data_IF_526537079935
#
_entry.id   IF_526537079935
#
_cell.length_a   1.000
_cell.length_b   1.000
_cell.length_c   1.000
_cell.angle_alpha   90.00
_cell.angle_beta   90.00
_cell.angle_gamma   90.00
#
_symmetry.space_group_name_H-M   'P 1'
#
loop_
_entity.id
_entity.type
_entity.pdbx_description
1 polymer ?
#
# COMPACT_ATOMS: atom_id res chain seq x y z
N UNK A 1 7.68 56.87 -8.29
CA UNK A 1 7.87 56.45 -7.69
C UNK A 1 7.09 55.23 -6.50
N UNK A 2 6.06 55.34 -6.61
CA UNK A 2 4.53 54.52 -6.42
C UNK A 2 4.45 53.35 -6.77
N UNK A 3 4.56 53.12 -8.20
CA UNK A 3 4.42 52.61 -9.58
C UNK A 3 5.11 51.47 -9.16
N UNK A 4 6.37 51.54 -9.29
CA UNK A 4 7.36 50.63 -8.98
C UNK A 4 7.89 49.50 -8.38
N UNK A 5 7.14 49.66 -6.90
CA UNK A 5 7.42 49.09 -5.76
C UNK A 5 5.83 48.15 -5.39
N UNK A 6 4.82 48.40 -6.39
CA UNK A 6 3.49 47.20 -6.60
C UNK A 6 4.10 46.39 -7.28
N UNK A 7 4.84 46.46 -8.26
CA UNK A 7 5.02 45.50 -9.62
C UNK A 7 6.28 44.32 -8.52
N UNK A 8 6.93 45.18 -7.63
CA UNK A 8 7.95 44.30 -6.54
C UNK A 8 7.43 43.22 -5.52
N UNK A 9 6.17 44.05 -5.48
CA UNK A 9 5.11 42.85 -4.80
C UNK A 9 4.57 41.93 -4.96
N UNK A 10 4.27 42.14 -6.03
CA UNK A 10 2.86 41.34 -6.66
C UNK A 10 4.19 39.76 -7.11
N UNK A 11 5.16 40.07 -7.51
CA UNK A 11 5.99 38.93 -8.13
C UNK A 11 6.93 38.17 -7.24
N UNK A 12 6.91 38.73 -5.25
CA UNK A 12 7.30 37.65 -4.56
C UNK A 12 6.06 37.46 -3.90
N UNK A 13 4.69 37.39 -4.16
CA UNK A 13 4.08 36.32 -4.11
C UNK A 13 3.66 35.87 -4.43
N UNK A 14 4.09 35.22 -5.47
CA UNK A 14 3.82 34.19 -6.72
C UNK A 14 4.80 33.07 -6.46
N UNK A 15 6.15 33.45 -6.15
CA UNK A 15 7.04 32.41 -5.67
C UNK A 15 7.19 31.56 -4.51
N UNK A 16 6.35 32.32 -3.78
CA UNK A 16 6.51 31.36 -2.40
C UNK A 16 4.79 30.55 -2.25
N UNK A 17 4.20 30.42 -3.11
CA UNK A 17 2.76 29.69 -3.04
C UNK A 17 2.92 28.05 -3.28
N UNK A 18 4.12 27.40 -3.82
CA UNK A 18 4.64 26.29 -3.84
C UNK A 18 4.94 25.85 -2.54
N UNK A 19 5.45 26.09 -1.62
CA UNK A 19 5.69 25.78 -0.49
C UNK A 19 4.65 25.52 0.86
N UNK A 20 2.95 25.61 0.25
CA UNK A 20 2.48 25.44 1.54
C UNK A 20 0.98 24.37 0.84
N UNK A 21 1.95 23.39 -0.16
CA UNK A 21 0.74 22.26 -0.47
C UNK A 21 1.31 21.23 0.03
N UNK A 22 1.03 20.96 1.36
CA UNK A 22 2.09 19.28 1.89
C UNK A 22 2.26 18.57 0.58
N UNK A 23 3.38 17.78 0.86
CA UNK A 23 3.85 16.83 -0.07
C UNK A 23 2.75 15.53 -0.18
N UNK A 24 2.10 15.15 -1.46
CA UNK A 24 1.50 14.45 -1.37
C UNK A 24 2.02 13.07 -1.60
N UNK A 25 2.98 12.68 -0.89
CA UNK A 25 3.90 11.91 -1.01
C UNK A 25 4.46 11.41 0.33
N UNK A 26 4.53 10.33 1.07
CA UNK A 26 5.40 10.28 2.68
C UNK A 26 6.39 11.13 2.74
N UNK A 27 6.99 11.01 4.00
CA UNK A 27 8.15 11.01 4.19
C UNK A 27 8.74 10.02 3.99
N UNK A 28 10.05 10.08 3.58
CA UNK A 28 11.06 8.86 3.34
C UNK A 28 10.68 8.28 2.13
N UNK A 29 9.21 8.56 1.42
CA UNK A 29 9.30 7.94 0.31
C UNK A 29 10.59 7.76 -0.88
N UNK A 30 11.14 6.52 -1.60
CA UNK A 30 12.04 6.37 -2.77
C UNK A 30 11.33 5.80 -3.90
N UNK A 31 12.11 6.05 -5.01
CA UNK A 31 11.83 5.44 -6.14
C UNK A 31 13.23 4.04 -5.89
N UNK A 32 12.55 2.95 -5.87
CA UNK A 32 14.01 1.82 -5.98
C UNK A 32 14.49 1.81 -7.37
N UNK A 33 15.76 1.15 -7.09
CA UNK A 33 16.56 0.42 -8.65
C UNK A 33 15.33 -0.22 -9.11
N UNK A 34 15.14 -0.49 -10.21
CA UNK A 34 14.40 -0.98 -11.29
C UNK A 34 14.76 -2.42 -11.18
N UNK A 35 16.56 -2.44 -11.13
CA UNK A 35 17.10 -4.19 -11.20
C UNK A 35 17.29 -4.20 -9.65
N UNK A 36 16.75 -3.90 -8.44
CA UNK A 36 17.17 -4.22 -7.19
C UNK A 36 15.96 -5.60 -7.16
N UNK A 37 16.33 -6.59 -6.72
CA UNK A 37 15.24 -8.53 -6.59
C UNK A 37 13.93 -7.74 -5.78
N UNK A 38 14.41 -6.67 -4.99
CA UNK A 38 12.74 -6.69 -3.89
C UNK A 38 11.75 -5.39 -4.65
N UNK A 39 12.74 -4.29 -5.67
CA UNK A 39 11.83 -4.06 -6.60
C UNK A 39 11.12 -4.65 -7.64
N UNK A 40 11.81 -5.61 -8.47
CA UNK A 40 11.10 -6.65 -9.12
C UNK A 40 10.10 -7.15 -8.58
N UNK A 41 10.59 -7.85 -7.44
CA UNK A 41 9.32 -8.52 -6.71
C UNK A 41 7.83 -7.74 -6.68
N UNK A 42 8.09 -6.69 -6.48
CA UNK A 42 7.07 -5.25 -6.00
C UNK A 42 5.69 -5.10 -7.05
N UNK A 43 7.44 -5.30 -8.30
CA UNK A 43 6.69 -4.59 -9.65
C UNK A 43 6.30 -6.01 -10.14
N UNK A 44 6.16 -6.81 -10.36
CA UNK A 44 5.56 -8.20 -10.84
C UNK A 44 4.62 -8.54 -10.01
N UNK A 45 4.63 -8.53 -8.55
CA UNK A 45 3.31 -8.65 -7.75
C UNK A 45 2.09 -7.62 -7.96
N UNK A 46 2.62 -6.30 -8.15
CA UNK A 46 1.08 -5.44 -8.23
C UNK A 46 1.26 -5.46 -10.00
N UNK A 47 1.55 -5.55 -11.04
CA UNK A 47 1.53 -6.14 -11.98
C UNK A 47 0.26 -7.59 -12.15
N UNK A 48 0.84 -8.57 -11.57
CA UNK A 48 -0.21 -9.73 -10.93
C UNK A 48 -1.02 -9.41 -11.02
N UNK A 49 -1.31 -8.87 -9.53
CA UNK A 49 -2.63 -8.54 -8.98
C UNK A 49 -3.61 -7.70 -10.12
N UNK A 50 -3.39 -6.53 -10.18
CA UNK A 50 -4.07 -5.98 -11.26
C UNK A 50 -4.49 -6.28 -12.32
N UNK A 51 -3.95 -7.11 -12.84
CA UNK A 51 -4.44 -7.97 -13.87
C UNK A 51 -5.69 -8.64 -13.30
N UNK A 52 -4.97 -9.48 -12.61
CA UNK A 52 -5.88 -10.83 -11.91
C UNK A 52 -7.31 -9.84 -11.25
N UNK A 53 -7.19 -8.51 -10.81
CA UNK A 53 -8.42 -8.13 -10.32
C UNK A 53 -9.31 -7.66 -11.82
N UNK A 54 -8.81 -7.73 -13.20
CA UNK A 54 -9.45 -7.28 -14.21
C UNK A 54 -9.41 -5.94 -14.28
N UNK A 55 -8.08 -4.92 -13.91
CA UNK A 55 -7.76 -4.01 -14.08
C UNK A 55 -6.40 -3.67 -15.16
N UNK A 56 -6.32 -2.29 -15.37
CA UNK A 56 -5.24 -2.65 -16.64
C UNK A 56 -3.98 -2.15 -15.53
N UNK A 57 -2.37 -2.53 -15.64
CA UNK A 57 -1.29 -2.48 -14.59
C UNK A 57 -0.75 -1.68 -15.16
N UNK A 58 -0.86 -0.91 -16.68
CA UNK A 58 -0.33 -0.15 -16.81
C UNK A 58 -0.63 1.44 -16.51
N UNK A 59 -1.76 1.67 -15.55
CA UNK A 59 -1.97 2.90 -14.80
C UNK A 59 -1.28 2.87 -13.59
N UNK A 60 -0.81 1.87 -13.28
CA UNK A 60 -0.59 1.77 -11.68
C UNK A 60 1.22 1.86 -11.39
N UNK A 61 1.71 2.99 -10.90
CA UNK A 61 3.07 3.03 -10.34
C UNK A 61 3.26 2.83 -8.65
N UNK A 62 4.46 2.50 -8.37
CA UNK A 62 4.65 2.35 -7.09
C UNK A 62 6.20 2.93 -6.45
N UNK A 63 6.27 3.83 -5.33
CA UNK A 63 7.31 4.41 -5.07
C UNK A 63 7.41 3.12 -3.70
N UNK A 64 9.03 2.97 -2.97
CA UNK A 64 9.18 2.41 -1.72
C UNK A 64 9.23 3.03 -0.43
N UNK A 65 8.81 3.30 0.77
CA UNK A 65 8.94 3.55 1.79
C UNK A 65 9.99 3.16 2.84
N UNK A 66 11.17 3.95 3.25
CA UNK A 66 11.71 3.35 4.08
C UNK A 66 11.88 3.00 5.74
N UNK A 67 11.04 2.18 5.79
CA UNK A 67 10.80 1.87 7.52
C UNK A 67 10.73 0.03 7.22
N UNK A 68 11.32 -0.82 8.32
CA UNK A 68 10.62 -1.74 8.72
C UNK A 68 9.45 -2.13 9.33
N UNK A 69 8.23 -0.87 9.30
CA UNK A 69 7.09 -1.28 9.67
C UNK A 69 6.38 -1.95 8.22
N UNK A 70 5.31 -3.25 8.34
CA UNK A 70 4.99 -3.89 7.22
C UNK A 70 3.68 -3.03 7.08
N UNK A 71 3.47 -1.78 6.43
CA UNK A 71 2.49 -0.85 5.56
C UNK A 71 2.73 -0.41 4.49
N UNK A 72 1.67 -0.26 3.85
CA UNK A 72 1.31 0.48 1.95
C UNK A 72 0.03 1.11 2.29
N UNK A 73 0.22 1.58 1.13
CA UNK A 73 -1.48 2.83 0.71
C UNK A 73 -1.24 3.02 -0.87
N UNK A 74 -2.17 3.67 -1.30
CA UNK A 74 -2.41 4.36 -2.56
C UNK A 74 -2.56 5.49 -2.37
N UNK A 75 -2.24 6.38 -3.30
CA UNK A 75 -2.11 7.49 -3.37
C UNK A 75 -3.54 7.79 -4.27
N UNK A 76 -4.52 8.88 -4.35
CA UNK A 76 -5.52 9.32 -5.47
C UNK A 76 -5.13 9.61 -6.89
N UNK A 77 -3.86 8.87 -7.40
CA UNK A 77 -3.36 9.23 -8.76
C UNK A 77 -2.95 7.87 -9.21
N UNK A 78 -3.56 6.09 -8.66
CA UNK A 78 -2.62 5.34 -8.26
C UNK A 78 -1.53 5.12 -8.54
N UNK A 79 -0.43 5.52 -7.68
CA UNK A 79 1.13 5.38 -7.03
C UNK A 79 0.49 4.50 -5.97
N UNK A 80 0.92 3.45 -5.73
CA UNK A 80 1.40 2.83 -4.37
C UNK A 80 2.32 2.60 -3.65
N UNK A 81 2.18 2.93 -2.35
CA UNK A 81 3.63 3.29 -1.75
C UNK A 81 3.45 2.01 -0.81
N UNK A 82 4.85 1.10 -0.84
CA UNK A 82 4.55 -0.03 -0.26
C UNK A 82 6.20 0.09 1.25
N UNK A 83 6.07 -0.38 2.11
CA UNK A 83 7.35 -0.39 3.06
C UNK A 83 8.15 -1.27 2.78
N UNK A 84 9.51 -0.57 2.82
CA UNK A 84 10.46 -2.10 2.97
C UNK A 84 10.04 -3.13 3.76
N UNK A 85 9.88 -2.86 4.90
CA UNK A 85 9.00 -4.40 5.58
C UNK A 85 8.30 -4.97 5.32
N UNK A 86 7.26 -4.60 4.73
CA UNK A 86 6.51 -5.45 3.28
C UNK A 86 7.52 -6.02 2.50
N UNK A 87 7.80 -5.29 1.57
CA UNK A 87 8.73 -5.96 0.75
C UNK A 87 9.79 -7.53 1.06
N UNK A 88 10.19 -7.66 2.32
CA UNK A 88 10.62 -8.12 2.84
C UNK A 88 10.33 -9.61 3.08
N UNK A 89 8.94 -9.54 3.28
CA UNK A 89 7.83 -10.73 3.64
C UNK A 89 8.04 -11.78 2.76
N UNK A 90 8.11 -12.83 2.94
CA UNK A 90 7.52 -14.20 1.63
C UNK A 90 6.95 -13.82 0.83
N UNK A 91 7.08 -14.24 -0.16
CA UNK A 91 6.38 -13.96 -1.71
C UNK A 91 4.97 -14.05 -1.08
N UNK A 92 4.93 -14.79 -0.72
CA UNK A 92 2.62 -15.08 -0.83
C UNK A 92 2.24 -14.38 0.75
N UNK A 93 2.89 -13.56 1.15
CA UNK A 93 2.38 -12.12 2.05
C UNK A 93 2.61 -10.98 1.06
N UNK A 94 3.18 -10.82 0.59
CA UNK A 94 3.85 -9.89 -0.28
C UNK A 94 2.76 -9.78 -1.24
N UNK A 95 2.14 -11.21 -1.99
CA UNK A 95 1.01 -11.41 -3.17
C UNK A 95 -0.48 -11.00 -1.98
N UNK A 96 -0.81 -11.18 -0.79
CA UNK A 96 -2.11 -10.93 -0.47
C UNK A 96 -2.13 -9.81 0.18
N UNK A 97 -0.90 -9.13 0.61
CA UNK A 97 -0.93 -7.33 1.09
C UNK A 97 -0.85 -6.54 -0.31
N UNK A 98 -0.45 -6.78 -1.13
CA UNK A 98 -0.46 -6.14 -2.80
C UNK A 98 -1.70 -6.04 -3.43
N UNK A 99 -1.98 -7.20 -2.98
CA UNK A 99 -3.19 -7.44 -3.62
C UNK A 99 -4.59 -6.89 -3.08
N UNK A 100 -4.39 -6.95 -1.70
CA UNK A 100 -5.26 -5.90 -0.66
C UNK A 100 -5.31 -4.66 -0.93
N UNK A 101 -4.64 -3.87 -1.28
CA UNK A 101 -4.12 -2.56 -1.87
C UNK A 101 -4.81 -2.50 -3.12
N UNK A 102 -4.58 -3.35 -4.13
CA UNK A 102 -5.35 -3.39 -5.15
C UNK A 102 -6.96 -3.14 -4.95
N UNK A 103 -7.00 -4.38 -4.52
CA UNK A 103 -8.39 -4.74 -3.86
C UNK A 103 -9.00 -3.08 -3.25
N UNK A 104 -9.03 -2.06 -2.64
CA UNK A 104 -9.17 -1.19 -2.20
C UNK A 104 -8.72 0.05 -3.39
N UNK A 105 -7.84 -0.09 -4.47
CA UNK A 105 -7.90 1.06 -5.37
C UNK A 105 -9.51 0.46 -6.27
N UNK A 106 -9.52 -0.34 -6.52
CA UNK A 106 -10.86 -0.92 -7.62
C UNK A 106 -12.21 -0.57 -6.97
N UNK A 107 -11.80 -1.25 -5.67
CA UNK A 107 -13.28 -0.58 -4.84
C UNK A 107 -13.70 0.85 -4.22
N UNK A 108 -12.59 1.53 -5.17
CA UNK A 108 -12.86 2.85 -4.60
C UNK A 108 -12.99 3.52 -3.18
N UNK A 109 -11.88 2.48 -2.22
CA UNK A 109 -12.37 2.91 -1.00
C UNK A 109 -11.34 3.95 -0.69
N UNK A 110 -10.29 4.61 -1.59
CA UNK A 110 -9.32 5.67 -1.84
C UNK A 110 -10.21 6.97 -1.96
N UNK A 111 -11.13 7.01 -2.61
CA UNK A 111 -12.23 7.95 -3.23
C UNK A 111 -12.12 8.32 -4.74
N UNK A 112 -13.14 8.34 -5.12
CA UNK A 112 -13.25 8.55 -6.73
C UNK A 112 -12.62 9.89 -7.37
N UNK A 113 -11.35 9.74 -7.58
CA UNK A 113 -11.29 11.40 -8.39
C UNK A 113 -10.57 10.60 -9.47
N UNK A 114 -11.30 9.76 -10.50
CA UNK A 114 -11.17 10.08 -12.23
C UNK A 114 -10.83 11.19 -12.82
N UNK A 115 -10.06 11.95 -12.26
CA UNK A 115 -9.50 13.40 -12.60
C UNK A 115 -8.12 13.80 -13.61
N UNK A 116 -8.08 13.07 -14.63
CA UNK A 116 -6.86 13.87 -15.47
C UNK A 116 -5.70 13.58 -15.08
N UNK A 117 -5.40 12.20 -14.88
CA UNK A 117 -3.78 11.96 -14.45
C UNK A 117 -3.44 12.07 -16.07
N UNK A 118 -2.87 13.07 -16.21
CA UNK A 118 -1.67 13.18 -17.70
C UNK A 118 -1.22 12.08 -17.02
N UNK A 119 -1.40 11.15 -17.99
CA UNK A 119 0.18 10.32 -18.32
C UNK A 119 1.49 10.46 -17.69
N UNK A 120 1.73 10.55 -16.14
CA UNK A 120 3.38 10.27 -16.07
C UNK A 120 3.30 8.90 -16.17
N UNK A 121 3.82 8.34 -17.18
CA UNK A 121 4.42 7.39 -18.24
C UNK A 121 5.72 7.78 -17.06
N UNK A 122 5.51 6.96 -16.01
CA UNK A 122 6.84 6.71 -15.06
C UNK A 122 7.11 5.06 -15.73
N UNK A 123 7.00 5.05 -16.74
CA UNK A 123 7.34 3.68 -17.16
C UNK A 123 8.86 3.95 -17.01
N UNK A 124 9.12 2.81 -16.15
CA UNK A 124 10.47 1.57 -15.52
C UNK A 124 12.02 2.87 -16.15
N UNK A 125 12.14 3.90 -15.05
CA UNK A 125 13.67 3.93 -15.04
C UNK A 125 14.20 4.52 -16.17
N UNK A 126 14.14 6.17 -16.27
CA UNK A 126 15.26 6.67 -17.51
C UNK A 126 14.64 8.72 -16.71
N UNK A 127 16.27 8.65 -16.05
CA UNK A 127 16.12 10.16 -15.79
C UNK A 127 17.10 9.98 -14.27
N UNK A 128 17.78 9.80 -13.94
CA UNK A 128 18.38 9.79 -12.36
C UNK A 128 18.45 10.88 -11.29
N UNK A 129 17.74 11.25 -10.89
CA UNK A 129 17.45 12.74 -10.01
C UNK A 129 17.77 12.05 -8.58
N UNK A 130 18.30 11.84 -7.74
CA UNK A 130 18.51 12.09 -6.92
C UNK A 130 18.15 13.18 -5.58
N UNK A 131 17.47 12.73 -4.99
CA UNK A 131 16.95 13.91 -3.80
C UNK A 131 17.04 13.32 -2.37
N UNK A 132 18.82 13.97 -1.76
CA UNK A 132 18.89 13.51 -0.53
C UNK A 132 18.34 14.17 0.61
N UNK A 133 17.83 13.74 1.84
CA UNK A 133 17.90 14.40 2.87
C UNK A 133 17.01 14.28 3.52
N UNK A 134 16.39 13.42 4.80
CA UNK A 134 16.63 13.50 6.43
C UNK A 134 16.32 12.66 7.20
N UNK A 135 16.80 12.56 8.32
CA UNK A 135 16.44 12.32 9.88
C UNK A 135 15.81 11.18 10.17
N UNK A 136 15.96 10.71 10.79
CA UNK A 136 15.47 9.14 11.82
C UNK A 136 14.38 9.97 12.98
N UNK A 137 13.54 10.52 12.39
CA UNK A 137 12.59 10.99 13.58
C UNK A 137 10.89 11.28 13.42
N UNK A 138 10.23 10.44 14.22
CA UNK A 138 8.86 10.57 13.61
C UNK A 138 8.21 9.78 12.56
N UNK A 139 7.68 8.70 12.50
CA UNK A 139 6.88 7.82 12.28
C UNK A 139 5.49 8.64 12.58
N UNK A 140 5.26 9.66 12.10
CA UNK A 140 3.97 10.10 12.11
C UNK A 140 3.43 10.33 10.15
N UNK A 141 3.54 8.63 10.00
CA UNK A 141 2.69 9.45 8.45
C UNK A 141 1.18 10.15 8.51
N UNK A 142 1.10 11.47 8.28
CA UNK A 142 0.29 12.09 7.95
C UNK A 142 -0.94 11.44 7.68
N UNK A 143 -1.94 11.83 8.99
CA UNK A 143 -3.27 10.91 8.50
C UNK A 143 -3.90 11.12 7.20
N UNK A 144 -3.53 12.20 6.79
CA UNK A 144 -4.20 13.19 5.92
C UNK A 144 -3.59 12.09 4.73
N UNK A 145 -2.41 12.11 4.71
CA UNK A 145 -1.89 10.83 3.71
C UNK A 145 -1.96 9.26 3.82
N UNK A 146 -2.61 8.55 4.89
CA UNK A 146 -2.73 7.44 5.66
C UNK A 146 -4.45 7.68 5.62
N UNK A 147 -5.11 7.15 4.80
CA UNK A 147 -6.67 7.13 5.21
C UNK A 147 -6.77 5.88 5.63
N UNK A 148 -7.33 5.80 6.90
CA UNK A 148 -7.29 4.50 7.45
C UNK A 148 -9.55 4.34 7.20
N UNK A 149 -9.19 2.46 6.44
CA UNK A 149 -10.53 2.24 6.12
C UNK A 149 -11.70 2.57 7.42
N UNK A 150 -12.70 2.00 6.48
CA UNK A 150 -13.70 1.90 7.64
C UNK A 150 -13.68 -0.03 7.95
N UNK A 151 -14.20 -0.65 8.76
CA UNK A 151 -14.32 -2.13 9.05
C UNK A 151 -15.16 -2.91 7.49
N UNK A 152 -16.26 -2.29 7.24
CA UNK A 152 -17.00 -2.73 6.09
C UNK A 152 -15.81 -2.56 5.21
N UNK A 153 -15.17 -1.52 4.75
CA UNK A 153 -14.22 -1.02 3.89
C UNK A 153 -12.95 -2.44 3.35
N UNK A 154 -12.00 -2.34 4.59
CA UNK A 154 -11.81 -3.59 5.16
C UNK A 154 -12.29 -5.07 4.89
N UNK A 155 -13.13 -5.25 5.31
CA UNK A 155 -14.06 -6.58 4.93
C UNK A 155 -14.19 -7.07 3.46
N UNK A 156 -14.66 -5.82 2.77
CA UNK A 156 -14.80 -5.93 1.19
C UNK A 156 -14.02 -6.13 -0.07
N UNK A 157 -12.50 -5.00 0.93
CA UNK A 157 -11.18 -5.02 0.56
C UNK A 157 -10.65 -6.53 0.30
N UNK A 158 -10.98 -7.43 1.87
CA UNK A 158 -10.31 -8.94 2.35
C UNK A 158 -11.07 -10.11 1.38
N UNK A 159 -12.78 -9.81 0.71
CA UNK A 159 -13.33 -10.43 0.06
C UNK A 159 -12.44 -10.02 -1.45
N UNK A 160 -12.78 -9.19 -2.15
CA UNK A 160 -11.79 -9.10 -3.38
C UNK A 160 -10.78 -9.63 -3.27
N UNK A 161 -9.66 -9.53 -2.31
CA UNK A 161 -8.63 -9.64 -2.31
C UNK A 161 -8.09 -11.54 -2.07
N UNK A 162 -9.40 -12.26 -2.13
CA UNK A 162 -9.51 -13.49 -2.07
C UNK A 162 -9.94 -13.86 -3.50
N UNK A 163 -10.42 -13.11 -4.71
CA UNK A 163 -10.85 -13.15 -5.68
C UNK A 163 -9.34 -13.21 -6.39
N UNK A 164 -8.96 -12.28 -6.49
CA UNK A 164 -7.39 -11.64 -7.29
C UNK A 164 -6.44 -12.77 -6.48
N UNK A 165 -6.24 -13.06 -5.34
CA UNK A 165 -5.61 -14.66 -5.07
C UNK A 165 -5.93 -15.36 -5.63
N UNK A 166 -6.97 -15.83 -6.09
CA UNK A 166 -7.50 -17.02 -6.88
C UNK A 166 -7.19 -16.97 -8.12
N UNK A 167 -7.22 -15.83 -9.23
CA UNK A 167 -6.82 -15.59 -10.14
C UNK A 167 -5.35 -15.49 -10.35
N UNK A 168 -4.43 -15.26 -9.52
CA UNK A 168 -3.47 -14.84 -9.24
C UNK A 168 -2.78 -16.52 -9.04
N UNK A 169 -3.31 -17.55 -9.12
CA UNK A 169 -3.64 -19.12 -9.09
C UNK A 169 -2.92 -19.59 -7.65
N UNK A 170 -3.51 -18.45 -6.40
CA UNK A 170 -3.08 -19.15 -4.99
C UNK A 170 -3.83 -20.46 -4.85
N UNK A 171 -3.55 -21.73 -4.62
CA UNK A 171 -4.64 -23.00 -3.87
C UNK A 171 -5.47 -22.51 -3.00
N UNK A 172 -4.64 -21.52 -1.85
CA UNK A 172 -5.39 -21.58 -0.25
C UNK A 172 -5.57 -19.72 -0.11
N UNK A 173 -6.28 -19.49 -0.82
CA UNK A 173 -7.25 -17.60 -1.08
C UNK A 173 -7.07 -16.82 0.75
N UNK A 174 -7.53 -17.69 1.23
CA UNK A 174 -7.83 -17.69 3.06
C UNK A 174 -6.69 -17.88 3.37
N UNK A 175 -6.06 -19.19 3.76
CA UNK A 175 -5.23 -19.09 4.58
C UNK A 175 -4.15 -18.36 3.73
N UNK A 176 -3.83 -18.10 3.05
CA UNK A 176 -2.70 -17.00 2.62
C UNK A 176 -3.10 -15.60 2.72
N UNK A 177 -3.92 -15.43 3.11
CA UNK A 177 -4.36 -13.36 3.35
C UNK A 177 -3.86 -13.66 4.44
N UNK A 178 -4.86 -14.67 5.40
CA UNK A 178 -5.02 -14.72 6.93
C UNK A 178 -3.33 -14.96 7.61
N UNK A 179 -2.44 -15.33 7.00
CA UNK A 179 -0.88 -15.37 7.12
C UNK A 179 -0.59 -14.47 7.23
N UNK A 180 -0.65 -13.45 5.93
CA UNK A 180 -0.26 -12.32 5.60
C UNK A 180 -0.75 -11.43 7.07
N UNK A 181 -2.00 -11.15 7.12
CA UNK A 181 -2.55 -10.66 8.38
C UNK A 181 -1.71 -10.83 9.11
N UNK A 182 -1.77 -12.38 9.89
CA UNK A 182 -0.63 -12.04 10.70
C UNK A 182 0.78 -12.19 10.69
N UNK A 183 1.68 -11.77 10.18
CA UNK A 183 2.43 -11.77 9.58
C UNK A 183 3.12 -9.86 9.72
N UNK A 184 2.03 -9.22 9.01
CA UNK A 184 1.98 -7.93 9.33
C UNK A 184 1.78 -7.16 10.76
N UNK A 185 0.71 -8.14 11.11
CA UNK A 185 0.78 -7.48 12.97
C UNK A 185 1.78 -8.44 14.18
N UNK A 186 2.66 -9.08 13.58
CA UNK A 186 3.87 -9.53 14.19
C UNK A 186 4.19 -8.69 13.93
N UNK A 187 5.24 -8.16 12.75
CA UNK A 187 6.35 -7.74 12.50
C UNK A 187 5.97 -5.94 13.16
N UNK A 188 4.95 -5.31 13.15
CA UNK A 188 4.43 -4.26 13.32
C UNK A 188 4.33 -4.15 15.18
N UNK A 189 4.57 -2.70 15.30
CA UNK A 189 4.84 -2.52 16.97
C UNK A 189 3.10 -2.41 17.32
N UNK A 190 2.98 -2.98 18.51
CA UNK A 190 1.88 -2.99 19.12
C UNK A 190 0.82 -1.67 19.04
N UNK A 191 -0.39 -1.58 18.26
CA UNK A 191 -1.25 -0.75 18.95
C UNK A 191 -1.40 0.31 20.01
N UNK A 192 -1.45 1.74 19.93
CA UNK A 192 -1.25 2.26 21.42
C UNK A 192 -2.26 1.81 21.78
N UNK A 193 -1.22 1.76 23.10
CA UNK A 193 -2.00 1.24 24.62
C UNK A 193 -3.19 2.25 24.61
N UNK A 194 -3.07 3.60 24.00
CA UNK A 194 -4.11 4.68 24.77
C UNK A 194 -5.42 4.68 23.68
N UNK A 195 -6.46 4.81 24.29
CA UNK A 195 -7.72 4.28 23.80
C UNK A 195 -8.37 5.25 22.58
N UNK A 196 -7.82 6.34 22.86
CA UNK A 196 -8.12 7.74 22.35
C UNK A 196 -7.66 7.72 20.97
N UNK A 197 -6.46 6.72 20.83
CA UNK A 197 -5.59 6.82 19.28
C UNK A 197 -6.06 5.55 18.73
N UNK A 198 -6.52 4.55 19.45
CA UNK A 198 -7.52 2.98 19.01
C UNK A 198 -8.21 3.96 17.82
N UNK A 199 -9.63 5.02 18.75
CA UNK A 199 -10.50 5.34 18.20
C UNK A 199 -10.24 5.98 17.19
N UNK A 200 -9.32 6.79 16.83
CA UNK A 200 -8.77 7.67 15.50
C UNK A 200 -8.36 6.54 14.73
N UNK A 201 -7.65 5.93 15.14
CA UNK A 201 -7.37 4.31 14.04
C UNK A 201 -8.40 3.59 13.71
N UNK A 202 -9.49 3.95 13.22
CA UNK A 202 -10.66 3.05 12.81
C UNK A 202 -10.51 1.69 12.14
N UNK A 203 -9.04 1.41 11.79
CA UNK A 203 -8.65 -0.15 11.27
C UNK A 203 -9.54 -1.11 12.04
N UNK A 204 -10.65 -2.18 11.55
CA UNK A 204 -11.07 -3.15 12.24
C UNK A 204 -10.35 -3.99 12.93
N UNK A 205 -10.52 -4.73 13.77
CA UNK A 205 -9.69 -5.09 15.06
C UNK A 205 -9.84 -6.74 14.26
N UNK A 206 -8.14 -6.95 14.13
CA UNK A 206 -7.40 -8.33 13.13
C UNK A 206 -7.96 -9.50 13.67
N UNK A 207 -9.06 -9.41 14.88
CA UNK A 207 -9.37 -10.99 15.16
C UNK A 207 -10.95 -10.44 14.28
N UNK A 208 -11.42 -9.64 14.05
CA UNK A 208 -12.80 -9.66 12.98
C UNK A 208 -12.37 -10.17 11.48
N UNK A 209 -11.25 -9.60 11.12
CA UNK A 209 -10.99 -9.77 9.79
C UNK A 209 -10.59 -11.61 9.78
N UNK A 210 -9.70 -12.10 11.07
CA UNK A 210 -9.25 -13.25 11.04
C UNK A 210 -10.98 -14.15 11.33
N UNK A 211 -12.04 -13.77 12.02
CA UNK A 211 -13.00 -14.61 11.78
C UNK A 211 -13.70 -14.56 10.28
N UNK A 212 -13.59 -13.95 9.44
CA UNK A 212 -14.54 -13.48 8.52
C UNK A 212 -13.88 -14.35 7.30
N UNK A 213 -12.64 -14.67 7.71
CA UNK A 213 -11.79 -15.76 6.83
C UNK A 213 -11.78 -17.63 7.11
N UNK A 214 -12.48 -17.86 7.67
CA UNK A 214 -13.29 -18.95 8.35
C UNK A 214 -13.94 -18.99 7.22
N UNK A 215 -13.65 -20.72 7.01
CA UNK A 215 -13.02 -21.72 7.79
C UNK A 215 -11.70 -21.86 6.58
N UNK A 216 -10.33 -21.60 6.96
CA UNK A 216 -9.44 -21.63 6.16
C UNK A 216 -9.07 -22.99 5.29
N UNK A 217 -8.62 -22.87 3.99
CA UNK A 217 -8.73 -24.12 3.18
C UNK A 217 -7.51 -25.09 3.96
N UNK A 218 -7.45 -26.41 3.37
CA UNK A 218 -6.44 -27.08 4.12
C UNK A 218 -5.00 -27.24 3.48
N UNK A 219 -3.79 -26.87 3.95
CA UNK A 219 -2.85 -26.27 3.67
C UNK A 219 -2.41 -27.84 2.90
N UNK A 220 -1.49 -28.32 1.31
CA UNK A 220 -0.89 -29.35 0.87
C UNK A 220 -0.52 -30.17 1.84
N UNK A 221 0.33 -29.54 2.49
CA UNK A 221 1.20 -30.15 3.73
C UNK A 221 0.34 -30.48 4.90
N UNK A 222 -0.64 -30.38 5.40
CA UNK A 222 -1.88 -30.94 6.21
C UNK A 222 -3.01 -32.16 5.31
N UNK A 223 -3.37 -31.64 4.26
CA UNK A 223 -3.88 -32.66 2.98
C UNK A 223 -2.74 -34.03 2.77
N UNK A 224 -2.20 -33.85 2.73
CA UNK A 224 -1.08 -34.91 2.61
C UNK A 224 -1.10 -35.75 4.06
N UNK A 225 -0.28 -35.32 5.14
CA UNK A 225 -0.13 -36.05 5.99
C UNK A 225 -2.00 -36.97 6.65
N UNK A 226 -2.45 -35.88 6.87
CA UNK A 226 -4.19 -36.48 6.98
C UNK A 226 -4.45 -38.07 6.03
N UNK A 227 -3.91 -37.78 4.60
CA UNK A 227 -4.02 -39.14 3.96
C UNK A 227 -2.91 -40.52 4.48
N UNK A 228 -1.98 -39.84 5.29
CA UNK A 228 -1.19 -40.83 5.22
C UNK A 228 -1.31 -41.60 6.48
N UNK A 229 -1.99 -40.83 7.30
CA UNK A 229 -2.37 -41.81 8.65
C UNK A 229 -3.86 -42.51 8.73
N UNK A 230 -4.39 -42.32 7.53
CA UNK A 230 -5.53 -42.75 7.41
C UNK A 230 -5.29 -44.58 5.85
N UNK A 231 -4.06 -44.97 6.14
CA UNK A 231 -3.92 -45.58 5.93
C UNK A 231 -2.97 -47.17 6.99
#
# INVERSE_FOLDING_TARGET
MLRSLALLVGLTLVTTACALIPPSHPDLAYYPAPRDPTTVKISQTLYRAARAAGDDPDYYSFALIQTTVVTSFAADDATFYFSDGLARLPQRHVDALVAQKVAHEILGHTGKRRTLSMAITAGFAVLGIFMPGFGLADFVVNPLIVRAYSREQELAADQRTLEILRDMGHAAPRWTLAGALRAAAAANPPASPLPEQRILAREPDLEDRLAALEPLEPTTFVAVRKAATRR
#
